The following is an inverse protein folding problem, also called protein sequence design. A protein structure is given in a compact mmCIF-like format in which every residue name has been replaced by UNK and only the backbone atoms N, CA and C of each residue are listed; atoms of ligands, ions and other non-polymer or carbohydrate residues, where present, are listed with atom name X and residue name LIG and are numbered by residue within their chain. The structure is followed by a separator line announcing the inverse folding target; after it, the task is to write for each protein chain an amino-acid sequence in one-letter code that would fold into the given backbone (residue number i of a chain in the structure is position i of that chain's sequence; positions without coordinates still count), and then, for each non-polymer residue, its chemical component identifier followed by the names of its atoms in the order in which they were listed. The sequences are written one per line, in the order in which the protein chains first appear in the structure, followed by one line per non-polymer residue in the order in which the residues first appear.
data_IF_924543319774
#
_entry.id   IF_924543319774
#
_cell.length_a   1.000
_cell.length_b   1.000
_cell.length_c   1.000
_cell.angle_alpha   90.00
_cell.angle_beta   90.00
_cell.angle_gamma   90.00
#
_symmetry.space_group_name_H-M   'P 1'
#
loop_
_entity.id
_entity.type
_entity.pdbx_description
1 polymer ?
#
# COMPACT_ATOMS: atom_id res chain seq x y z
N UNK A 1 19.80 -0.27 -1.47
CA UNK A 1 19.34 1.08 -2.49
C UNK A 1 18.54 -0.20 -3.47
N UNK A 2 17.38 0.26 -4.05
CA UNK A 2 16.78 -0.74 -4.72
C UNK A 2 17.83 -0.86 -6.13
N UNK A 3 17.78 -1.79 -6.83
CA UNK A 3 18.91 -2.15 -7.81
C UNK A 3 18.10 -2.73 -8.86
N UNK A 4 18.39 -1.73 -10.06
CA UNK A 4 17.77 -1.41 -11.89
C UNK A 4 18.79 -2.82 -12.38
N UNK A 5 18.77 -3.84 -13.05
CA UNK A 5 19.33 -4.75 -13.80
C UNK A 5 18.84 -4.30 -15.17
N UNK A 6 19.54 -3.78 -16.05
CA UNK A 6 19.24 -3.58 -17.80
C UNK A 6 20.18 -4.17 -17.98
N UNK A 7 19.56 -5.52 -18.97
CA UNK A 7 19.40 -6.25 -19.65
C UNK A 7 19.46 -5.97 -21.25
N UNK A 8 20.37 -5.44 -22.13
CA UNK A 8 20.36 -5.50 -23.73
C UNK A 8 20.43 -6.44 -24.21
N UNK A 9 19.19 -7.28 -25.30
CA UNK A 9 19.78 -8.92 -25.74
C UNK A 9 18.92 -8.74 -27.24
N UNK A 10 19.70 -9.70 -28.09
CA UNK A 10 18.82 -9.66 -29.25
C UNK A 10 17.86 -11.12 -29.45
N UNK A 11 17.02 -10.92 -29.88
CA UNK A 11 16.13 -12.00 -30.44
C UNK A 11 15.79 -12.42 -31.64
N UNK A 12 15.84 -13.34 -32.46
CA UNK A 12 15.32 -13.83 -33.91
C UNK A 12 13.97 -13.70 -34.20
N UNK A 13 13.45 -12.77 -34.97
CA UNK A 13 12.05 -12.25 -35.53
C UNK A 13 11.33 -13.73 -35.35
N UNK A 14 11.51 -15.03 -35.74
CA UNK A 14 10.97 -16.53 -35.49
C UNK A 14 10.99 -17.24 -34.09
N UNK A 15 12.03 -16.45 -33.02
CA UNK A 15 11.96 -16.55 -32.22
C UNK A 15 11.33 -15.64 -30.93
N UNK A 16 10.38 -14.71 -31.52
CA UNK A 16 9.73 -13.52 -30.61
C UNK A 16 8.54 -14.23 -30.17
N UNK A 17 7.80 -14.99 -30.86
CA UNK A 17 6.63 -15.44 -30.29
C UNK A 17 6.93 -16.29 -28.78
N UNK A 18 7.98 -17.41 -29.39
CA UNK A 18 8.27 -17.80 -28.20
C UNK A 18 8.62 -17.62 -26.98
N UNK A 19 9.52 -16.44 -27.33
CA UNK A 19 9.96 -15.65 -25.78
C UNK A 19 8.90 -14.98 -25.21
N UNK A 20 7.94 -13.83 -25.60
CA UNK A 20 6.63 -13.32 -25.47
C UNK A 20 5.74 -14.45 -24.82
N UNK A 21 5.87 -16.07 -25.16
CA UNK A 21 5.08 -16.59 -24.43
C UNK A 21 5.83 -17.16 -23.37
N UNK A 22 7.22 -17.44 -23.09
CA UNK A 22 7.55 -17.67 -22.19
C UNK A 22 8.04 -16.93 -20.71
N UNK A 23 7.69 -15.74 -20.82
CA UNK A 23 7.72 -14.69 -20.60
C UNK A 23 7.03 -14.53 -19.12
N UNK A 24 5.77 -15.12 -19.46
CA UNK A 24 5.00 -14.75 -17.92
C UNK A 24 5.47 -15.97 -16.70
N UNK A 25 6.09 -17.17 -17.27
CA UNK A 25 6.24 -18.23 -16.72
C UNK A 25 7.84 -17.98 -15.82
N UNK A 26 8.77 -17.40 -16.45
CA UNK A 26 10.08 -16.80 -16.06
C UNK A 26 9.53 -15.76 -15.05
N UNK A 27 8.46 -14.52 -15.61
CA UNK A 27 8.46 -13.74 -14.29
C UNK A 27 7.90 -14.08 -12.85
N UNK A 28 7.08 -15.44 -13.51
CA UNK A 28 6.54 -15.71 -12.10
C UNK A 28 7.20 -16.86 -11.11
N UNK A 29 8.48 -18.08 -11.62
CA UNK A 29 9.86 -18.21 -11.23
C UNK A 29 10.72 -17.68 -10.56
N UNK A 30 10.62 -16.27 -11.12
CA UNK A 30 11.87 -15.01 -10.03
C UNK A 30 10.58 -14.56 -9.11
N UNK A 31 9.11 -14.58 -9.13
CA UNK A 31 8.90 -14.24 -7.86
C UNK A 31 8.89 -14.82 -6.78
N UNK A 32 9.04 -16.59 -7.08
CA UNK A 32 9.06 -17.79 -6.14
C UNK A 32 10.25 -18.29 -5.91
N UNK A 33 10.92 -18.21 -6.98
CA UNK A 33 12.61 -18.42 -6.30
C UNK A 33 13.64 -17.50 -5.65
N UNK A 34 13.79 -16.26 -6.55
CA UNK A 34 13.92 -15.10 -6.56
C UNK A 34 14.19 -13.76 -5.05
N UNK A 35 14.78 -14.24 -3.87
CA UNK A 35 14.73 -12.97 -3.04
C UNK A 35 14.69 -11.72 -3.63
N UNK A 36 14.15 -10.75 -3.05
CA UNK A 36 14.86 -9.44 -3.23
C UNK A 36 13.98 -9.39 -4.61
N UNK A 37 13.41 -9.98 -5.83
CA UNK A 37 12.71 -9.85 -6.96
C UNK A 37 11.32 -8.85 -6.76
N UNK A 38 11.29 -7.33 -7.36
CA UNK A 38 10.55 -6.37 -7.50
C UNK A 38 9.05 -6.56 -8.17
N UNK A 39 9.92 -6.41 -9.54
CA UNK A 39 9.56 -5.84 -10.76
C UNK A 39 10.52 -6.27 -11.99
N UNK A 40 9.54 -6.90 -12.96
CA UNK A 40 10.38 -7.04 -14.36
C UNK A 40 9.95 -6.04 -15.58
N UNK A 41 10.33 -5.67 -16.82
CA UNK A 41 9.45 -5.06 -17.72
C UNK A 41 10.59 -5.06 -18.73
N UNK A 42 9.67 -5.87 -19.79
CA UNK A 42 10.07 -6.15 -21.34
C UNK A 42 10.03 -5.17 -22.46
N UNK A 43 11.17 -4.54 -23.23
CA UNK A 43 10.56 -3.64 -23.59
C UNK A 43 11.15 -4.08 -24.99
N UNK A 44 10.83 -3.75 -26.18
CA UNK A 44 11.17 -3.77 -27.81
C UNK A 44 11.56 -2.64 -27.91
N UNK A 45 13.18 -2.89 -29.07
CA UNK A 45 13.76 -1.41 -28.93
C UNK A 45 13.72 -1.51 -30.55
N UNK A 46 13.68 -2.62 -31.24
CA UNK A 46 13.62 -2.63 -32.60
C UNK A 46 12.95 -4.62 -33.06
N UNK A 47 13.22 -4.72 -33.86
CA UNK A 47 12.88 -5.98 -35.04
C UNK A 47 12.98 -7.26 -34.24
N UNK A 48 14.23 -6.94 -34.09
CA UNK A 48 15.55 -7.85 -32.75
C UNK A 48 16.32 -7.40 -31.83
N UNK A 49 16.07 -6.09 -30.97
CA UNK A 49 16.66 -5.94 -29.85
C UNK A 49 15.71 -5.65 -28.99
N UNK A 50 16.03 -6.38 -27.92
CA UNK A 50 15.10 -6.33 -27.13
C UNK A 50 15.67 -5.36 -25.33
N UNK A 51 15.36 -5.03 -24.63
CA UNK A 51 15.44 -4.04 -23.37
C UNK A 51 15.12 -5.12 -22.07
N UNK A 52 15.16 -5.44 -21.07
CA UNK A 52 14.45 -6.28 -19.86
C UNK A 52 14.93 -5.17 -19.01
N UNK A 53 13.98 -5.06 -18.00
CA UNK A 53 14.62 -3.98 -16.74
C UNK A 53 13.88 -4.99 -15.40
N UNK A 54 14.82 -5.34 -14.77
CA UNK A 54 14.46 -6.19 -13.67
C UNK A 54 15.41 -5.50 -12.26
N UNK A 55 13.93 -5.03 -11.38
CA UNK A 55 14.18 -4.43 -10.30
C UNK A 55 14.47 -5.43 -8.95
N UNK A 56 15.41 -5.21 -7.77
CA UNK A 56 15.40 -5.72 -7.43
C UNK A 56 15.73 -4.82 -5.75
N UNK A 57 15.62 -5.35 -4.50
CA UNK A 57 15.37 -4.95 -3.56
C UNK A 57 16.74 -4.04 -3.01
N UNK A 58 17.90 -4.98 -3.02
CA UNK A 58 19.33 -4.62 -2.64
C UNK A 58 20.44 -5.25 -3.36
N UNK A 59 21.54 -5.16 -3.29
CA UNK A 59 22.71 -5.92 -4.51
C UNK A 59 22.90 -7.10 -3.49
N UNK A 60 22.64 -7.39 -2.94
CA UNK A 60 22.84 -9.13 -2.27
C UNK A 60 21.37 -9.81 -2.88
N UNK A 61 20.32 -9.33 -2.98
CA UNK A 61 19.56 -9.86 -3.85
C UNK A 61 19.76 -10.27 -5.35
N UNK A 62 19.98 -9.30 -5.91
CA UNK A 62 20.63 -9.53 -7.24
C UNK A 62 22.18 -10.22 -7.46
N UNK A 63 22.77 -10.16 -6.27
CA UNK A 63 24.31 -11.33 -6.83
C UNK A 63 23.73 -12.63 -6.46
N UNK A 64 22.97 -13.08 -5.49
CA UNK A 64 22.03 -13.96 -5.40
C UNK A 64 21.22 -14.57 -6.16
N UNK A 65 20.42 -13.75 -7.15
CA UNK A 65 19.75 -14.02 -8.01
C UNK A 65 20.82 -14.38 -9.73
N UNK A 66 22.17 -13.48 -9.58
CA UNK A 66 22.74 -13.85 -10.81
C UNK A 66 23.72 -15.18 -10.75
N UNK A 67 23.69 -15.84 -9.11
CA UNK A 67 24.49 -16.49 -9.44
C UNK A 67 23.56 -17.98 -9.40
N UNK A 68 22.84 -18.05 -8.88
CA UNK A 68 21.04 -18.86 -9.48
C UNK A 68 21.68 -19.27 -10.76
N UNK A 69 21.61 -18.17 -11.67
CA UNK A 69 21.51 -18.31 -13.06
C UNK A 69 20.06 -18.42 -13.97
N UNK A 70 19.94 -19.74 -14.91
CA UNK A 70 18.90 -20.21 -15.17
C UNK A 70 18.88 -21.35 -14.68
N UNK A 71 18.45 -21.80 -13.33
CA UNK A 71 18.25 -22.82 -12.45
C UNK A 71 17.19 -23.59 -12.59
N UNK A 72 15.84 -22.78 -12.95
CA UNK A 72 14.67 -22.99 -12.68
C UNK A 72 14.03 -23.36 -14.74
N UNK A 73 13.42 -24.60 -14.94
CA UNK A 73 12.69 -24.50 -16.42
C UNK A 73 11.96 -23.34 -17.07
N UNK A 74 11.17 -22.80 -16.37
CA UNK A 74 10.68 -21.77 -17.01
C UNK A 74 11.86 -20.66 -17.15
N UNK A 75 12.48 -20.00 -16.47
CA UNK A 75 13.70 -19.51 -16.20
C UNK A 75 14.36 -19.44 -17.57
N UNK A 76 15.05 -20.96 -17.89
CA UNK A 76 15.65 -21.66 -18.89
C UNK A 76 14.81 -21.29 -20.49
N UNK A 77 13.25 -21.41 -20.28
CA UNK A 77 12.75 -21.42 -21.29
C UNK A 77 12.85 -19.88 -22.08
N UNK A 78 12.94 -19.14 -21.09
CA UNK A 78 13.09 -17.88 -21.84
C UNK A 78 14.60 -17.41 -22.40
N UNK A 79 15.43 -17.29 -21.59
CA UNK A 79 16.71 -17.70 -21.86
C UNK A 79 17.28 -17.91 -22.61
N UNK A 80 16.63 -19.25 -22.74
CA UNK A 80 17.04 -20.01 -24.24
C UNK A 80 16.61 -19.55 -25.26
N UNK A 81 15.57 -18.50 -25.62
CA UNK A 81 15.31 -17.37 -26.76
C UNK A 81 16.21 -16.69 -27.19
N UNK A 82 17.24 -16.30 -26.44
CA UNK A 82 18.12 -15.00 -26.67
C UNK A 82 19.38 -15.87 -27.63
N UNK A 83 19.15 -14.51 -28.64
CA UNK A 83 20.57 -14.95 -29.38
C UNK A 83 21.98 -14.98 -29.03
N UNK A 84 21.69 -13.64 -28.58
CA UNK A 84 23.32 -12.89 -27.70
C UNK A 84 22.89 -11.67 -26.93
N UNK A 85 23.82 -11.56 -25.78
CA UNK A 85 23.47 -10.59 -24.64
C UNK A 85 24.65 -9.45 -25.42
N UNK A 86 23.90 -8.09 -25.18
CA UNK A 86 24.47 -7.40 -26.26
C UNK A 86 25.16 -6.42 -24.66
N UNK A 87 24.61 -5.81 -24.26
CA UNK A 87 24.63 -5.75 -22.36
C UNK A 87 23.58 -6.24 -20.71
N UNK A 88 24.47 -5.86 -20.18
CA UNK A 88 24.10 -5.72 -18.67
C UNK A 88 24.68 -4.95 -17.46
N UNK A 89 24.00 -4.17 -17.86
CA UNK A 89 24.06 -2.99 -16.65
C UNK A 89 23.46 -2.95 -15.60
N UNK A 90 24.45 -2.34 -14.48
CA UNK A 90 23.66 -2.33 -12.69
C UNK A 90 23.36 -1.01 -12.66
N UNK A 91 21.91 -0.49 -13.16
CA UNK A 91 21.65 0.92 -12.24
C UNK A 91 21.39 1.02 -10.74
N UNK A 92 21.29 1.94 -10.19
CA UNK A 92 20.56 2.18 -8.62
C UNK A 92 19.52 3.84 -9.74
N UNK A 93 18.14 2.68 -8.61
CA UNK A 93 17.25 4.05 -9.32
C UNK A 93 17.50 5.13 -8.23
N UNK A 94 17.48 6.24 -9.35
CA UNK A 94 16.95 7.70 -8.57
C UNK A 94 15.62 7.71 -9.15
N UNK A 95 14.66 8.03 -8.04
CA UNK A 95 13.28 8.26 -8.72
C UNK A 95 13.69 10.36 -8.95
N UNK A 96 13.76 10.46 -10.44
CA UNK A 96 13.65 11.94 -10.71
C UNK A 96 12.39 13.02 -10.02
N UNK A 97 12.47 13.28 -8.56
CA UNK A 97 11.81 14.71 -7.32
C UNK A 97 12.83 15.75 -8.61
N UNK A 98 12.18 16.47 -9.52
CA UNK A 98 12.84 17.86 -10.08
C UNK A 98 14.02 18.76 -9.25
N UNK A 99 13.85 18.26 -8.02
CA UNK A 99 14.35 18.79 -6.84
C UNK A 99 15.48 18.32 -6.32
N UNK A 100 15.93 16.82 -6.81
CA UNK A 100 16.92 16.20 -6.04
C UNK A 100 16.89 15.85 -4.78
N UNK A 101 16.26 16.55 -3.82
CA UNK A 101 16.14 16.28 -2.52
C UNK A 101 15.69 15.28 -1.34
N UNK A 102 15.42 14.20 -2.42
CA UNK A 102 14.84 12.58 -1.63
C UNK A 102 15.23 11.82 -1.51
N UNK A 103 15.59 10.38 -0.92
CA UNK A 103 16.20 9.30 -0.94
C UNK A 103 14.98 8.30 -0.70
N UNK A 104 14.62 7.86 -1.55
CA UNK A 104 13.50 6.61 -1.53
C UNK A 104 14.42 5.71 -2.03
N UNK A 105 13.71 4.31 -1.30
CA UNK A 105 14.60 2.61 -0.68
C UNK A 105 13.58 2.13 -0.85
N UNK A 106 13.04 1.03 -1.82
CA UNK A 106 12.34 0.21 -1.41
C UNK A 106 12.81 -0.97 -0.52
N UNK A 107 11.94 -1.19 0.29
CA UNK A 107 12.07 -2.12 1.86
C UNK A 107 11.63 -3.48 1.47
N UNK A 108 11.84 -4.27 1.56
CA UNK A 108 10.88 -5.85 1.72
C UNK A 108 10.82 -5.79 3.82
N UNK A 109 9.39 -6.52 3.98
CA UNK A 109 9.69 -6.54 5.35
C UNK A 109 8.66 -8.02 5.31
N UNK A 110 8.27 -8.93 4.35
CA UNK A 110 7.85 -10.06 4.31
C UNK A 110 8.35 -10.45 2.76
N UNK A 111 8.59 -12.15 3.00
CA UNK A 111 8.88 -12.92 1.50
C UNK A 111 7.65 -13.09 0.49
N UNK A 112 6.37 -12.24 0.69
CA UNK A 112 5.85 -12.12 -0.46
C UNK A 112 5.70 -10.70 -1.09
N UNK A 113 5.42 -11.05 -2.59
CA UNK A 113 5.41 -10.13 -3.56
C UNK A 113 4.72 -8.76 -3.28
N UNK A 114 3.66 -8.47 -2.61
CA UNK A 114 3.44 -7.55 -1.69
C UNK A 114 3.62 -7.11 -0.13
N UNK A 115 4.75 -7.78 0.09
CA UNK A 115 5.35 -7.41 1.92
C UNK A 115 6.36 -6.84 1.44
N UNK A 116 6.39 -5.10 1.35
CA UNK A 116 7.26 -4.22 0.30
C UNK A 116 6.49 -2.96 0.96
N UNK A 117 7.46 -2.05 1.30
CA UNK A 117 7.25 -0.73 0.88
C UNK A 117 8.44 0.31 0.33
N UNK A 118 8.03 1.28 0.04
CA UNK A 118 9.10 2.21 -0.12
C UNK A 118 8.90 3.49 1.27
N UNK A 119 10.41 3.50 1.31
CA UNK A 119 11.10 4.30 2.51
C UNK A 119 11.52 5.67 2.01
N UNK A 120 10.91 6.71 1.78
CA UNK A 120 11.41 8.10 1.42
C UNK A 120 11.49 8.56 2.94
N UNK A 121 13.19 9.03 2.29
CA UNK A 121 13.46 9.89 4.03
C UNK A 121 14.07 11.62 3.61
N UNK A 122 13.59 12.07 4.09
CA UNK A 122 14.13 13.72 4.16
C UNK A 122 15.54 14.25 4.12
N UNK A 123 16.02 15.13 3.63
CA UNK A 123 17.51 15.35 4.00
C UNK A 123 17.91 15.89 5.34
N UNK A 124 18.75 15.56 5.46
CA UNK A 124 19.83 14.99 6.63
C UNK A 124 19.69 13.90 7.54
N UNK A 125 20.35 14.07 8.99
CA UNK A 125 20.05 12.57 9.72
C UNK A 125 19.53 11.98 10.39
N UNK A 126 18.03 12.29 10.52
CA UNK A 126 17.16 12.14 11.35
C UNK A 126 17.97 12.21 12.94
N UNK A 127 17.01 11.96 13.67
CA UNK A 127 15.80 11.39 13.80
C UNK A 127 14.21 11.47 12.80
N UNK A 128 13.78 11.36 12.36
CA UNK A 128 12.74 12.15 11.24
C UNK A 128 11.09 11.46 12.19
N UNK A 129 10.28 12.05 12.66
CA UNK A 129 8.98 11.76 12.59
C UNK A 129 8.45 10.74 11.61
N UNK A 130 8.11 10.18 11.50
CA UNK A 130 7.56 8.77 10.28
C UNK A 130 5.73 8.73 10.29
N UNK A 131 5.33 9.32 8.98
CA UNK A 131 3.98 9.08 8.95
C UNK A 131 4.08 7.63 7.91
N UNK A 132 3.49 6.77 8.31
CA UNK A 132 3.22 5.63 7.66
C UNK A 132 1.87 5.36 6.61
N UNK A 133 1.86 5.77 5.19
CA UNK A 133 0.75 5.72 4.78
C UNK A 133 0.21 4.38 4.21
N UNK A 134 -1.02 4.08 3.91
CA UNK A 134 -1.82 3.03 3.30
C UNK A 134 -3.05 3.31 2.37
N UNK A 135 -2.68 2.73 1.23
CA UNK A 135 -3.07 3.19 -0.19
C UNK A 135 -4.91 2.76 -0.33
N UNK A 136 -5.54 3.02 -0.74
CA UNK A 136 -6.90 2.59 -1.31
C UNK A 136 -7.30 1.37 -2.28
N UNK A 137 -8.29 1.35 -3.23
CA UNK A 137 -8.89 0.46 -3.90
C UNK A 137 -9.73 -0.68 -3.71
N UNK A 138 -10.69 -0.28 -2.19
CA UNK A 138 -11.40 -1.76 -1.98
C UNK A 138 -10.69 -3.24 -1.65
N UNK A 139 -9.72 -2.88 -0.62
CA UNK A 139 -8.62 -3.55 -0.19
C UNK A 139 -7.97 -4.89 -1.78
N UNK A 140 -8.51 -4.47 -3.02
CA UNK A 140 -7.91 -5.46 -4.24
C UNK A 140 -7.11 -5.07 -4.62
N UNK A 141 -6.70 -5.95 -5.64
CA UNK A 141 -4.92 -6.17 -6.03
C UNK A 141 -4.94 -5.48 -7.77
N UNK A 142 -6.11 -4.20 -7.65
CA UNK A 142 -6.40 -3.55 -8.44
C UNK A 142 -5.41 -2.45 -8.59
N UNK A 143 -5.15 -1.95 -7.62
CA UNK A 143 -4.64 -1.11 -7.16
C UNK A 143 -3.45 -1.10 -6.24
N UNK A 144 -2.81 -0.44 -5.97
CA UNK A 144 -1.65 0.11 -5.27
C UNK A 144 -0.64 1.12 -4.38
N UNK A 145 0.50 0.85 -4.12
CA UNK A 145 1.01 2.02 -3.16
C UNK A 145 1.07 3.51 -3.96
N UNK A 146 1.14 3.45 -5.51
CA UNK A 146 1.64 4.55 -6.28
C UNK A 146 0.15 5.42 -6.13
N UNK A 147 -0.72 5.23 -5.33
CA UNK A 147 -2.01 6.10 -5.58
C UNK A 147 -1.57 6.89 -4.26
N UNK A 148 -0.35 7.19 -3.29
CA UNK A 148 -0.39 7.73 -2.51
C UNK A 148 1.15 8.30 -2.56
N UNK A 149 1.53 8.54 -3.87
CA UNK A 149 2.90 8.85 -4.46
C UNK A 149 2.77 10.45 -3.96
N UNK A 150 2.07 11.20 -4.50
CA UNK A 150 2.04 12.74 -4.32
C UNK A 150 2.05 13.57 -2.67
N UNK A 151 1.31 12.19 -2.16
CA UNK A 151 1.08 11.97 -0.22
C UNK A 151 2.44 12.53 0.27
N UNK A 152 3.07 11.22 -0.03
CA UNK A 152 4.56 10.85 0.00
C UNK A 152 5.30 11.94 -0.23
N UNK A 153 5.67 12.66 -0.99
CA UNK A 153 6.09 13.29 -1.39
C UNK A 153 5.98 14.97 -0.78
N UNK A 154 4.81 15.13 -0.83
CA UNK A 154 4.56 16.53 0.36
C UNK A 154 4.60 16.35 1.39
N UNK A 155 4.89 15.15 2.20
CA UNK A 155 5.33 14.81 3.53
C UNK A 155 6.61 14.61 3.77
N UNK A 156 7.60 14.38 3.04
CA UNK A 156 8.83 14.46 2.58
C UNK A 156 9.17 16.00 2.96
N UNK A 157 8.53 16.47 1.61
CA UNK A 157 9.44 18.15 1.99
C UNK A 157 9.36 18.50 2.84
N UNK A 158 8.11 18.15 4.00
CA UNK A 158 7.99 18.77 5.44
C UNK A 158 8.77 18.25 6.01
N UNK A 159 9.36 17.48 6.17
CA UNK A 159 10.13 17.25 7.18
C UNK A 159 9.96 15.67 7.90
N UNK A 160 9.57 14.62 6.99
CA UNK A 160 8.57 13.53 7.70
C UNK A 160 9.26 12.36 7.00
N UNK A 161 10.22 11.49 7.67
CA UNK A 161 10.09 9.91 6.95
C UNK A 161 8.83 9.78 6.70
N UNK A 162 8.64 9.07 5.23
CA UNK A 162 7.24 8.36 4.85
C UNK A 162 7.59 7.20 4.93
N UNK A 163 6.68 6.17 5.08
CA UNK A 163 6.99 4.96 4.54
C UNK A 163 5.85 3.90 3.63
N UNK A 164 5.47 4.25 2.35
CA UNK A 164 4.33 4.25 1.99
C UNK A 164 4.33 2.39 1.46
N UNK A 165 3.84 1.71 2.30
CA UNK A 165 3.30 0.49 2.58
C UNK A 165 2.42 -0.13 1.38
N UNK A 166 2.83 -1.27 0.47
CA UNK A 166 2.17 -2.53 -0.01
C UNK A 166 1.53 -3.33 1.42
N UNK A 167 0.55 -4.08 0.89
CA UNK A 167 0.05 -5.45 1.63
C UNK A 167 -0.48 -6.71 0.55
N UNK A 168 -0.74 -7.45 0.87
CA UNK A 168 -1.43 -8.56 0.20
C UNK A 168 -3.08 -8.07 -0.05
N UNK A 169 -3.55 -7.66 -1.02
CA UNK A 169 -4.77 -7.53 -1.39
C UNK A 169 -5.74 -9.12 -2.38
N UNK A 170 -7.07 -8.75 -1.76
CA UNK A 170 -8.22 -9.59 -3.22
C UNK A 170 -7.90 -9.81 -4.10
N UNK A 171 -7.61 -10.85 -4.68
CA UNK A 171 -6.87 -11.06 -6.23
C UNK A 171 -5.18 -11.80 -5.82
N UNK A 172 -5.32 -11.67 -5.07
CA UNK A 172 -3.30 -12.57 -4.39
C UNK A 172 -3.80 -13.83 -3.58
N UNK A 173 -2.87 -14.76 -3.94
CA UNK A 173 -2.96 -15.56 -2.74
C UNK A 173 -2.57 -15.19 -1.13
N UNK A 174 -3.35 -15.14 -0.09
CA UNK A 174 -3.67 -15.33 1.00
C UNK A 174 -4.23 -13.69 1.38
N UNK A 175 -4.58 -13.04 0.15
CA UNK A 175 -5.10 -11.32 0.54
C UNK A 175 -6.72 -11.79 1.08
N UNK A 176 -6.91 -10.76 2.07
CA UNK A 176 -8.06 -11.04 3.07
C UNK A 176 -7.77 -11.32 4.13
N UNK A 177 -8.91 -11.40 5.20
CA UNK A 177 -8.37 -12.33 6.58
C UNK A 177 -7.43 -13.56 6.07
N UNK A 178 -6.78 -14.02 6.82
CA UNK A 178 -5.85 -13.02 7.99
C UNK A 178 -4.99 -12.04 7.15
N UNK A 179 -4.46 -12.35 6.01
CA UNK A 179 -3.42 -12.55 5.25
C UNK A 179 -3.21 -10.51 5.02
N UNK A 180 -3.81 -9.95 4.47
CA UNK A 180 -4.09 -8.19 4.48
C UNK A 180 -3.54 -7.85 5.81
N UNK A 181 -4.52 -7.83 6.78
CA UNK A 181 -4.33 -7.78 8.23
C UNK A 181 -3.10 -7.78 8.60
N UNK A 182 -2.60 -9.04 8.68
CA UNK A 182 -1.13 -9.69 9.16
C UNK A 182 -0.27 -8.65 8.39
N UNK A 183 0.10 -8.94 7.01
CA UNK A 183 0.53 -7.53 6.10
C UNK A 183 1.22 -5.94 6.56
N UNK A 184 -0.41 -5.60 7.06
CA UNK A 184 -0.38 -4.27 7.45
C UNK A 184 -0.08 -3.75 9.30
N UNK A 185 -0.25 -5.31 9.41
CA UNK A 185 0.51 -5.26 10.76
C UNK A 185 2.31 -5.56 10.90
N UNK A 186 2.59 -6.44 10.09
CA UNK A 186 3.95 -6.17 9.92
C UNK A 186 4.92 -5.36 9.20
N UNK A 187 3.99 -4.59 8.21
CA UNK A 187 4.51 -3.62 7.86
C UNK A 187 4.81 -2.63 8.65
N UNK A 188 3.72 -1.98 9.56
CA UNK A 188 3.95 -0.96 10.47
C UNK A 188 5.07 -1.49 11.73
N UNK A 189 4.47 -2.78 12.05
CA UNK A 189 5.69 -3.22 13.20
C UNK A 189 7.34 -3.56 12.40
N UNK A 190 7.56 -3.28 11.28
CA UNK A 190 8.74 -3.14 10.46
C UNK A 190 9.64 -2.05 10.80
N UNK A 191 8.51 -0.67 11.23
CA UNK A 191 8.97 0.61 11.26
C UNK A 191 10.46 0.22 12.54
N UNK A 192 9.77 -0.68 13.63
CA UNK A 192 11.05 -0.94 14.63
C UNK A 192 12.51 -1.84 14.37
N UNK A 193 13.06 -0.75 13.66
CA UNK A 193 14.80 -1.16 13.27
C UNK A 193 14.96 -1.06 11.72
N UNK A 194 14.13 -0.61 10.87
CA UNK A 194 13.97 -0.31 9.73
C UNK A 194 15.37 0.32 9.32
N UNK A 195 15.32 1.72 9.96
CA UNK A 195 16.22 2.63 9.32
C UNK A 195 16.66 3.68 11.18
N UNK A 196 18.08 3.78 11.25
CA UNK A 196 18.30 4.77 12.33
C UNK A 196 17.29 6.07 12.14
N UNK A 197 17.61 6.56 11.03
CA UNK A 197 17.20 7.96 10.76
C UNK A 197 15.26 8.17 11.45
N UNK A 198 14.43 6.71 11.58
CA UNK A 198 13.53 6.81 12.07
C UNK A 198 13.71 7.25 13.71
N UNK A 199 12.35 8.03 13.46
CA UNK A 199 11.97 8.48 15.05
C UNK A 199 10.26 7.53 15.72
N UNK A 200 10.59 6.35 15.74
CA UNK A 200 9.52 5.68 15.93
C UNK A 200 8.95 5.63 17.14
N UNK A 201 9.02 6.13 18.22
CA UNK A 201 8.34 7.18 18.86
C UNK A 201 7.18 8.09 18.58
N UNK A 202 7.45 8.73 17.42
CA UNK A 202 6.57 9.90 16.93
C UNK A 202 5.86 8.97 15.34
N UNK A 203 4.96 8.22 15.06
CA UNK A 203 4.51 7.40 14.50
C UNK A 203 3.35 8.00 14.09
N UNK A 204 3.15 8.69 12.88
CA UNK A 204 1.26 8.88 12.41
C UNK A 204 1.04 7.92 11.06
N UNK A 205 -0.14 7.24 11.63
CA UNK A 205 -0.56 6.70 10.18
C UNK A 205 -1.36 7.51 9.31
N UNK A 206 -1.41 6.94 8.20
CA UNK A 206 -2.00 7.96 7.26
C UNK A 206 -2.88 7.04 6.24
N UNK A 207 -4.06 6.73 5.53
CA UNK A 207 -4.86 6.31 5.00
C UNK A 207 -5.63 6.78 4.02
N UNK A 208 -5.90 6.18 2.69
CA UNK A 208 -6.94 6.61 1.99
C UNK A 208 -7.93 5.55 1.66
N UNK A 209 -9.24 5.28 2.07
CA UNK A 209 -10.37 5.08 1.43
C UNK A 209 -10.16 3.10 2.06
N UNK A 210 -9.96 2.33 1.34
CA UNK A 210 -9.75 1.10 2.09
C UNK A 210 -8.74 1.21 3.24
N UNK A 211 -7.48 1.88 2.71
CA UNK A 211 -5.94 2.08 3.93
C UNK A 211 -6.53 3.05 4.35
N UNK A 212 -7.46 4.24 4.89
CA UNK A 212 -8.26 4.53 5.62
C UNK A 212 -8.49 4.14 6.50
N UNK A 213 -9.21 2.87 6.29
CA UNK A 213 -9.76 1.39 7.24
C UNK A 213 -8.63 0.89 7.63
N UNK A 214 -7.42 0.54 7.02
CA UNK A 214 -6.74 -0.29 7.22
C UNK A 214 -5.66 0.33 9.15
N UNK A 215 -5.37 1.74 8.26
CA UNK A 215 -4.74 2.56 9.58
C UNK A 215 -5.24 2.52 10.28
N UNK A 216 -6.62 3.28 10.53
CA UNK A 216 -7.52 3.44 11.59
C UNK A 216 -7.55 1.85 12.70
N UNK A 217 -7.40 0.89 11.61
CA UNK A 217 -7.69 -0.38 12.07
C UNK A 217 -6.25 -0.70 13.02
N UNK A 218 -5.21 -0.13 12.05
CA UNK A 218 -3.56 -0.53 12.68
C UNK A 218 -3.57 0.25 13.88
N UNK A 219 -4.11 1.35 13.92
CA UNK A 219 -4.14 2.62 15.32
C UNK A 219 -4.59 1.44 16.64
N UNK A 220 -5.24 0.95 15.99
CA UNK A 220 -6.32 0.27 17.33
C UNK A 220 -6.18 -1.28 17.91
N UNK A 221 -4.50 -1.75 16.98
CA UNK A 221 -4.75 -2.61 17.23
C UNK A 221 -3.88 -3.38 18.68
N UNK A 222 -3.52 -2.61 19.50
CA UNK A 222 -3.32 -2.29 20.92
C UNK A 222 -4.94 -2.93 21.50
N UNK A 223 -5.89 -2.77 21.49
CA UNK A 223 -7.12 -3.19 21.62
C UNK A 223 -7.90 -4.48 21.67
N UNK A 224 -7.11 -4.96 20.25
CA UNK A 224 -7.61 -6.36 19.59
C UNK A 224 -7.48 -7.53 21.09
N UNK A 225 -8.13 -8.33 20.89
CA UNK A 225 -7.75 -10.04 21.48
C UNK A 225 -6.95 -10.58 21.26
N UNK A 226 -5.97 -11.25 21.96
CA UNK A 226 -5.05 -12.21 21.42
C UNK A 226 -4.97 -12.78 20.42
N UNK A 227 -6.01 -13.61 20.06
CA UNK A 227 -6.34 -14.30 18.63
C UNK A 227 -6.38 -13.33 17.23
N UNK A 228 -6.91 -12.44 17.92
CA UNK A 228 -7.06 -11.34 16.28
C UNK A 228 -5.96 -11.26 15.50
N UNK A 229 -5.60 -11.37 14.01
CA UNK A 229 -5.01 -11.13 13.34
C UNK A 229 -3.90 -9.84 13.28
N UNK A 230 -3.06 -9.78 14.05
CA UNK A 230 -2.45 -8.76 14.21
C UNK A 230 -2.22 -7.85 15.48
N UNK A 231 -2.68 -8.57 16.11
CA UNK A 231 -2.78 -8.20 18.08
C UNK A 231 -1.04 -7.89 18.43
N UNK A 232 -1.34 -7.55 19.06
CA UNK A 232 0.51 -6.99 19.79
C UNK A 232 1.11 -6.37 19.53
N UNK A 233 1.37 -4.80 18.86
CA UNK A 233 1.34 -4.17 17.90
C UNK A 233 3.02 -3.43 18.72
N UNK A 234 4.22 -4.07 17.96
CA UNK A 234 5.71 -3.24 18.24
C UNK A 234 5.77 -2.00 17.92
N UNK A 235 4.73 -1.33 17.40
CA UNK A 235 4.47 -0.25 17.39
C UNK A 235 3.72 0.61 17.41
N UNK A 236 3.33 1.52 18.31
CA UNK A 236 2.09 1.86 18.85
C UNK A 236 1.98 3.45 18.18
N UNK A 237 1.18 4.12 17.32
CA UNK A 237 1.13 5.77 16.54
C UNK A 237 0.30 6.29 17.31
N UNK A 238 0.83 7.34 17.35
CA UNK A 238 0.46 8.65 18.23
C UNK A 238 -1.12 9.80 17.59
N UNK A 239 -1.28 8.99 16.51
CA UNK A 239 -2.42 9.37 16.00
C UNK A 239 -2.26 8.95 14.27
N UNK A 240 -3.65 9.48 14.11
CA UNK A 240 -3.97 8.55 12.44
C UNK A 240 -4.81 9.61 12.12
N UNK A 241 -4.62 9.51 10.50
CA UNK A 241 -5.08 10.89 9.54
C UNK A 241 -6.12 9.56 8.51
N UNK A 242 -7.72 9.22 8.92
CA UNK A 242 -8.63 8.53 8.16
C UNK A 242 -8.74 9.22 6.86
N UNK A 243 -8.55 9.66 5.64
CA UNK A 243 -9.30 10.18 4.83
C UNK A 243 -9.81 9.16 3.82
N UNK A 244 -11.35 9.29 3.69
CA UNK A 244 -12.24 8.82 3.16
C UNK A 244 -12.67 7.83 3.22
N UNK A 245 -12.49 6.84 4.51
CA UNK A 245 -12.04 5.85 5.27
C UNK A 245 -13.24 5.12 4.94
N UNK A 246 -13.05 3.70 5.12
CA UNK A 246 -14.41 3.04 5.26
C UNK A 246 -14.32 2.44 7.05
N UNK A 247 -14.81 3.52 8.04
CA UNK A 247 -14.67 3.35 9.18
C UNK A 247 -15.56 2.40 9.99
N UNK A 248 -16.93 2.10 9.42
CA UNK A 248 -18.29 1.37 9.73
C UNK A 248 -18.16 -0.46 8.88
N UNK A 249 -17.63 -1.36 9.25
CA UNK A 249 -17.26 -2.44 8.15
C UNK A 249 -18.78 -3.19 7.79
N UNK A 250 -19.62 -2.75 9.35
CA UNK A 250 -20.91 -3.44 9.38
C UNK A 250 -21.84 -2.72 8.51
N UNK A 251 -22.11 -1.72 8.76
CA UNK A 251 -22.94 -0.86 7.64
C UNK A 251 -22.48 -0.69 6.14
N UNK A 252 -20.88 -0.72 5.76
CA UNK A 252 -20.82 -1.13 4.50
C UNK A 252 -20.84 -2.65 4.34
N UNK A 253 -20.69 -3.59 4.51
CA UNK A 253 -21.40 -5.03 4.41
C UNK A 253 -22.57 -5.01 4.33
N UNK A 254 -23.63 -4.34 4.88
CA UNK A 254 -24.99 -4.34 4.72
C UNK A 254 -25.21 -3.43 3.35
N UNK A 255 -24.57 -2.41 2.99
CA UNK A 255 -24.71 -1.49 1.96
C UNK A 255 -24.44 -1.83 0.78
N UNK A 256 -23.38 -3.52 0.58
CA UNK A 256 -23.13 -3.99 -0.23
C UNK A 256 -21.71 -2.99 -1.14
N UNK A 257 -20.96 -2.40 -0.54
CA UNK A 257 -20.21 -1.55 -0.56
C UNK A 257 -19.36 -2.35 -1.32
N UNK A 258 -18.55 -1.82 -3.04
CA UNK A 258 -17.89 -2.72 -3.74
C UNK A 258 -18.60 -3.25 -4.32
N UNK A 259 -19.81 -3.62 -4.73
CA UNK A 259 -20.89 -4.07 -5.27
C UNK A 259 -20.81 -3.91 -7.07
N UNK A 260 -20.37 -2.92 -7.29
CA UNK A 260 -19.82 -1.51 -8.37
C UNK A 260 -18.52 -2.51 -8.96
N UNK A 261 -17.61 -3.03 -8.26
CA UNK A 261 -16.95 -3.86 -9.18
C UNK A 261 -17.29 -5.22 -9.56
N UNK A 262 -18.50 -5.33 -9.41
CA UNK A 262 -18.89 -6.82 -10.53
C UNK A 262 -18.96 -6.38 -12.11
N UNK A 263 -19.32 -4.85 -12.05
CA UNK A 263 -19.02 -4.42 -13.59
C UNK A 263 -18.25 -3.24 -14.17
N UNK A 264 -17.52 -4.55 -14.88
CA UNK A 264 -16.57 -3.37 -15.53
C UNK A 264 -16.26 -2.95 -16.26
N UNK A 265 -17.50 -2.07 -16.26
CA UNK A 265 -17.77 -1.44 -17.32
C UNK A 265 -18.91 -0.10 -17.19
N UNK A 266 -18.97 -0.24 -15.09
CA UNK A 266 -19.46 0.82 -14.95
C UNK A 266 -18.34 1.66 -14.55
N UNK A 267 -19.12 3.51 -14.06
CA UNK A 267 -18.20 4.66 -14.81
C UNK A 267 -17.47 4.30 -12.89
N UNK A 268 -16.03 4.77 -12.88
CA UNK A 268 -15.41 4.60 -12.15
C UNK A 268 -15.86 6.25 -11.06
N UNK A 269 -15.36 6.32 -9.66
CA UNK A 269 -15.57 7.45 -9.20
C UNK A 269 -14.68 8.60 -9.50
N UNK A 270 -15.54 10.00 -9.46
CA UNK A 270 -14.60 10.81 -10.38
C UNK A 270 -13.22 11.12 -9.80
N UNK A 271 -12.35 10.99 -10.69
CA UNK A 271 -10.99 11.19 -10.52
C UNK A 271 -10.45 9.89 -9.76
N UNK A 272 -10.80 8.62 -10.40
CA UNK A 272 -10.16 7.58 -9.91
C UNK A 272 -9.08 7.17 -10.55
N UNK A 273 -7.94 6.72 -9.92
CA UNK A 273 -6.77 6.64 -10.94
C UNK A 273 -7.17 4.97 -11.18
N UNK A 274 -6.53 4.77 -12.75
CA UNK A 274 -6.57 3.62 -13.75
C UNK A 274 -6.07 2.99 -12.46
N UNK A 275 -6.50 1.05 -12.82
CA UNK A 275 -6.29 -0.07 -12.37
C UNK A 275 -4.51 -0.14 -12.74
N UNK A 276 -3.81 -0.19 -11.13
CA UNK A 276 -2.61 -0.92 -11.84
C UNK A 276 -2.47 -1.95 -12.28
N UNK A 277 -3.37 -2.98 -12.16
CA UNK A 277 -3.05 -4.65 -12.82
C UNK A 277 -4.62 -5.02 -13.07
N UNK A 278 -4.85 -4.01 -14.48
CA UNK A 278 -6.43 -4.31 -14.74
C UNK A 278 -6.19 -6.24 -15.29
N UNK A 279 -5.65 -6.83 -15.26
CA UNK A 279 -5.68 -7.75 -15.69
C UNK A 279 -6.62 -8.88 -14.46
N UNK A 280 -6.45 -8.53 -13.37
CA UNK A 280 -6.79 -9.01 -12.08
C UNK A 280 -8.30 -9.05 -11.76
N UNK A 281 -9.00 -7.88 -13.19
CA UNK A 281 -9.93 -7.68 -12.78
C UNK A 281 -11.05 -8.90 -12.69
N UNK A 282 -11.27 -9.85 -14.04
CA UNK A 282 -11.81 -10.73 -13.88
C UNK A 282 -12.30 -11.42 -12.74
N UNK A 283 -11.20 -11.52 -12.37
CA UNK A 283 -11.32 -12.77 -11.45
C UNK A 283 -11.92 -11.98 -9.41
N UNK A 284 -12.37 -10.67 -9.93
CA UNK A 284 -12.14 -10.07 -8.74
C UNK A 284 -14.18 -9.46 -8.99
N UNK A 285 -14.20 -9.55 -10.05
CA UNK A 285 -15.86 -9.05 -10.65
C UNK A 285 -16.16 -10.63 -11.00
N UNK A 286 -16.42 -11.24 -10.78
CA UNK A 286 -16.94 -12.96 -10.51
C UNK A 286 -16.96 -12.69 -9.38
N UNK A 287 -15.70 -12.78 -8.66
CA UNK A 287 -16.00 -12.79 -6.77
C UNK A 287 -16.49 -12.02 -5.98
N UNK A 288 -16.88 -10.97 -6.75
CA UNK A 288 -17.43 -9.58 -5.65
C UNK A 288 -18.83 -10.14 -5.43
N UNK A 289 -19.83 -10.58 -6.32
CA UNK A 289 -21.66 -10.77 -6.13
C UNK A 289 -21.89 -9.54 -5.12
N UNK A 290 -22.35 -9.22 -3.99
CA UNK A 290 -22.86 -8.39 -3.28
C UNK A 290 -22.50 -7.76 -2.62
N UNK A 291 -21.26 -7.98 -2.58
CA UNK A 291 -20.26 -6.40 -2.19
C UNK A 291 -18.50 -7.16 -1.54
N UNK A 292 -17.40 -5.92 -1.59
CA UNK A 292 -16.10 -6.76 -1.36
C UNK A 292 -16.13 -7.37 0.03
N UNK A 293 -16.73 -7.32 1.26
CA UNK A 293 -16.59 -7.24 2.56
C UNK A 293 -16.93 -8.85 2.69
N UNK A 294 -17.21 -9.65 2.22
CA UNK A 294 -17.00 -10.91 2.31
C UNK A 294 -16.02 -11.87 1.59
N UNK A 295 -15.40 -11.30 0.89
CA UNK A 295 -14.27 -11.67 0.01
C UNK A 295 -13.42 -11.02 1.06
N UNK A 296 -13.34 -10.12 1.63
CA UNK A 296 -12.19 -9.49 2.90
C UNK A 296 -11.92 -10.17 3.84
N UNK A 297 -13.18 -10.18 4.17
CA UNK A 297 -13.61 -11.13 5.62
C UNK A 297 -14.14 -12.21 5.75
N UNK A 298 -13.85 -12.98 4.83
CA UNK A 298 -14.50 -14.23 5.19
C UNK A 298 -16.21 -14.59 5.18
N UNK A 299 -17.04 -13.57 4.81
CA UNK A 299 -18.06 -13.76 5.51
C UNK A 299 -19.09 -12.71 5.25
N UNK A 300 -20.06 -12.37 5.30
CA UNK A 300 -21.22 -11.46 5.82
C UNK A 300 -20.60 -11.51 6.89
N UNK A 301 -21.48 -10.42 7.75
CA UNK A 301 -21.48 -9.77 9.17
C UNK A 301 -22.51 -10.55 10.15
N UNK A 302 -23.19 -11.74 8.85
CA UNK A 302 -23.83 -12.38 9.78
C UNK A 302 -24.00 -13.77 9.98
N UNK A 303 -22.98 -14.18 9.27
CA UNK A 303 -21.73 -15.61 8.81
C UNK A 303 -20.44 -15.20 10.08
N UNK A 304 -20.09 -14.29 9.73
CA UNK A 304 -18.82 -13.94 10.95
C UNK A 304 -18.45 -12.47 11.48
N UNK A 305 -19.36 -12.54 12.68
CA UNK A 305 -19.82 -11.10 13.24
C UNK A 305 -18.30 -11.40 14.39
N UNK A 306 -17.72 -12.32 14.64
CA UNK A 306 -15.94 -11.86 14.78
C UNK A 306 -14.59 -11.18 14.21
N UNK A 307 -15.16 -11.54 13.15
CA UNK A 307 -14.26 -10.88 11.82
C UNK A 307 -14.50 -9.36 11.80
N UNK A 308 -15.59 -8.65 11.82
CA UNK A 308 -16.03 -8.05 12.09
C UNK A 308 -15.54 -7.10 13.41
N UNK A 309 -15.91 -7.60 14.04
CA UNK A 309 -16.10 -7.49 15.30
C UNK A 309 -14.00 -7.06 15.66
N UNK A 310 -13.18 -7.42 15.21
CA UNK A 310 -11.73 -7.35 14.92
C UNK A 310 -11.32 -6.33 14.15
N UNK A 311 -12.18 -6.33 12.76
CA UNK A 311 -11.99 -5.37 11.82
C UNK A 311 -12.45 -4.04 11.72
N UNK A 312 -13.47 -3.69 11.72
CA UNK A 312 -14.28 -2.41 11.99
C UNK A 312 -13.41 -1.54 13.12
N UNK A 313 -13.19 -0.49 12.76
CA UNK A 313 -12.81 0.58 13.45
C UNK A 313 -13.88 0.82 14.25
N UNK A 314 -15.20 1.23 13.50
CA UNK A 314 -16.36 1.60 14.59
C UNK A 314 -16.35 0.69 15.93
N UNK A 315 -15.96 -0.36 15.68
CA UNK A 315 -16.33 -1.89 17.07
C UNK A 315 -15.19 -1.46 17.82
N UNK A 316 -13.71 -0.50 17.59
CA UNK A 316 -12.72 -0.76 18.22
C UNK A 316 -12.15 0.14 18.73
N UNK A 317 -12.85 1.45 18.71
CA UNK A 317 -13.28 3.17 18.64
C UNK A 317 -12.91 3.36 20.47
N UNK A 318 -12.52 2.60 20.63
CA UNK A 318 -12.09 2.89 22.49
C UNK A 318 -10.41 3.27 22.97
N UNK A 319 -9.17 3.09 21.92
CA UNK A 319 -8.24 2.51 22.15
C UNK A 319 -7.59 3.80 22.28
N UNK A 320 -7.90 5.12 22.28
CA UNK A 320 -7.45 6.55 23.15
C UNK A 320 -6.08 6.90 21.80
N UNK A 321 -5.80 6.67 20.76
CA UNK A 321 -5.33 7.19 19.54
C UNK A 321 -6.28 8.44 19.01
N UNK A 322 -5.59 9.25 18.70
CA UNK A 322 -5.78 10.48 18.51
C UNK A 322 -6.38 10.37 16.77
N UNK A 323 -7.65 10.78 16.45
CA UNK A 323 -8.17 10.34 15.05
C UNK A 323 -8.51 11.86 14.21
N UNK A 324 -8.15 12.41 13.32
CA UNK A 324 -8.64 12.67 11.89
C UNK A 324 -9.26 11.99 11.11
N UNK A 325 -10.50 12.54 10.63
CA UNK A 325 -11.06 11.81 9.85
C UNK A 325 -11.36 12.82 8.85
N UNK A 326 -11.18 13.05 7.62
CA UNK A 326 -11.71 13.93 6.86
C UNK A 326 -12.17 13.27 5.41
N UNK A 327 -13.25 13.73 4.84
CA UNK A 327 -14.36 13.12 3.64
C UNK A 327 -15.15 14.51 3.08
N UNK A 328 -15.30 13.88 1.91
CA UNK A 328 -16.18 14.73 0.95
C UNK A 328 -17.18 14.51 1.00
N UNK A 329 -18.45 15.74 0.44
CA UNK A 329 -19.61 15.46 0.43
C UNK A 329 -20.17 15.03 -0.75
N UNK A 330 -19.30 14.84 -2.02
CA UNK A 330 -19.65 14.53 -3.02
C UNK A 330 -18.80 13.57 -3.32
N UNK A 331 -18.20 12.53 -2.42
CA UNK A 331 -18.07 10.77 -2.31
C UNK A 331 -18.72 9.76 -3.00
N UNK A 332 -18.75 9.61 -4.01
CA UNK A 332 -19.50 8.70 -4.47
C UNK A 332 -19.10 6.94 -4.03
N UNK A 333 -18.12 6.72 -3.86
CA UNK A 333 -17.16 5.40 -3.24
C UNK A 333 -17.63 5.02 -1.89
N UNK A 334 -17.50 5.98 -0.74
CA UNK A 334 -17.76 6.13 0.55
C UNK A 334 -18.77 6.68 1.45
N UNK A 335 -19.61 6.61 1.76
CA UNK A 335 -20.55 7.26 2.72
C UNK A 335 -19.58 8.25 3.46
N UNK A 336 -19.73 9.65 3.77
CA UNK A 336 -19.19 10.40 4.51
C UNK A 336 -19.89 9.89 6.06
N UNK A 337 -21.08 9.47 5.96
CA UNK A 337 -21.77 9.32 7.54
C UNK A 337 -20.84 8.29 8.17
N UNK A 338 -20.13 7.05 7.44
CA UNK A 338 -19.27 6.08 8.44
C UNK A 338 -18.20 6.77 9.06
N UNK A 339 -17.71 8.08 8.80
CA UNK A 339 -16.51 8.83 9.11
C UNK A 339 -17.26 9.26 10.26
N UNK A 340 -18.51 10.48 10.14
CA UNK A 340 -19.34 10.73 11.22
C UNK A 340 -19.84 10.07 12.27
N UNK A 341 -20.42 8.57 11.87
CA UNK A 341 -20.54 7.69 13.04
C UNK A 341 -19.31 7.43 14.14
N UNK A 342 -18.43 7.02 13.08
CA UNK A 342 -16.74 6.86 14.15
C UNK A 342 -16.21 7.85 14.54
N UNK A 343 -16.32 9.11 13.76
CA UNK A 343 -15.78 10.11 15.05
C UNK A 343 -17.04 10.66 16.50
N UNK A 344 -18.15 10.38 16.28
CA UNK A 344 -19.45 10.48 17.11
C UNK A 344 -19.02 9.60 18.00
N UNK A 345 -19.33 8.16 17.97
CA UNK A 345 -18.76 6.96 18.91
C UNK A 345 -17.09 7.65 19.77
N UNK A 346 -16.51 7.77 19.15
CA UNK A 346 -14.76 8.16 19.70
C UNK A 346 -15.66 8.89 20.69
N UNK A 347 -15.29 10.13 20.10
CA UNK A 347 -15.89 11.35 21.10
C UNK A 347 -17.06 10.73 22.18
N UNK A 348 -18.32 10.22 21.87
CA UNK A 348 -19.01 10.29 22.77
C UNK A 348 -18.81 9.04 24.43
N UNK A 349 -17.39 8.54 24.10
CA UNK A 349 -16.53 7.69 24.52
C UNK A 349 -15.30 8.15 25.31
N UNK A 350 -15.34 9.48 25.21
CA UNK A 350 -13.80 10.32 25.70
C UNK A 350 -12.68 10.44 25.18
N UNK A 351 -12.75 9.18 23.78
CA UNK A 351 -11.29 10.11 22.71
C UNK A 351 -11.32 10.93 22.13
N UNK A 352 -10.10 10.87 21.24
CA UNK A 352 -9.92 12.64 20.77
C UNK A 352 -10.12 12.31 19.06
N UNK A 353 -11.06 12.40 18.34
CA UNK A 353 -11.42 12.48 17.33
C UNK A 353 -11.91 13.75 16.61
N UNK A 354 -11.51 14.00 15.84
CA UNK A 354 -12.05 15.40 14.82
C UNK A 354 -12.54 14.86 13.48
N UNK A 355 -13.44 15.07 12.88
CA UNK A 355 -14.35 14.75 12.23
C UNK A 355 -14.21 16.39 10.79
N UNK A 356 -13.20 16.39 9.60
CA UNK A 356 -13.58 17.24 8.79
C UNK A 356 -14.44 17.08 7.36
N UNK A 357 -15.81 17.80 7.32
CA UNK A 357 -16.31 17.50 6.11
C UNK A 357 -15.63 18.74 4.35
N UNK A 358 -15.34 18.19 4.09
CA UNK A 358 -15.19 18.76 2.18
C UNK A 358 -16.39 19.45 1.40
N UNK A 359 -16.98 20.08 2.02
CA UNK A 359 -17.85 20.74 1.03
C UNK A 359 -17.52 20.60 -0.68
N UNK A 360 -18.85 19.54 -1.30
CA UNK A 360 -18.49 19.10 -2.75
C UNK A 360 -17.23 18.58 -2.84
N UNK A 361 -16.41 18.62 -2.09
CA UNK A 361 -14.96 17.29 -2.16
C UNK A 361 -15.00 15.84 -2.62
N UNK A 362 -14.96 14.96 -3.46
CA UNK A 362 -14.96 14.06 -3.86
C UNK A 362 -14.05 12.78 -3.46
N UNK A 363 -14.09 11.29 -3.58
CA UNK A 363 -13.46 10.78 -2.74
C UNK A 363 -12.09 10.83 -2.67
N UNK A 364 -11.44 11.78 -3.80
CA UNK A 364 -9.83 11.52 -4.03
C UNK A 364 -9.70 12.89 -3.86
N UNK A 365 -10.43 13.93 -3.82
CA UNK A 365 -9.93 15.59 -3.18
C UNK A 365 -9.18 15.27 -1.90
N UNK A 366 -9.63 14.50 -1.05
CA UNK A 366 -8.42 14.42 0.21
C UNK A 366 -7.54 13.78 0.33
N UNK A 367 -7.03 13.44 -0.94
CA UNK A 367 -5.46 12.72 -1.16
C UNK A 367 -4.62 13.70 -1.76
N UNK A 368 -5.13 14.96 -2.48
CA UNK A 368 -4.63 15.36 -3.18
C UNK A 368 -3.65 16.67 -2.70
N UNK A 369 -2.52 17.24 -2.70
CA UNK A 369 -1.55 17.85 -1.78
C UNK A 369 -1.73 19.30 -2.34
N UNK A 370 -2.02 20.04 -3.34
CA UNK A 370 -2.68 20.60 -3.79
C UNK A 370 -4.38 21.17 -3.49
N UNK A 371 -5.02 20.58 -2.65
CA UNK A 371 -6.24 20.47 -2.48
C UNK A 371 -6.27 21.89 -1.06
N UNK A 372 -7.45 22.64 -1.33
CA UNK A 372 -7.42 23.67 0.28
C UNK A 372 -7.82 22.84 1.73
N UNK A 373 -8.00 21.33 1.40
CA UNK A 373 -8.23 20.70 2.28
C UNK A 373 -6.86 20.38 3.39
N UNK A 374 -6.14 20.18 2.25
CA UNK A 374 -4.57 19.63 2.93
C UNK A 374 -3.73 20.06 3.87
N UNK A 375 -3.76 21.57 3.74
CA UNK A 375 -3.09 22.16 4.89
C UNK A 375 -3.83 22.03 5.90
N UNK A 376 -4.99 21.53 6.14
CA UNK A 376 -5.52 21.43 7.73
C UNK A 376 -4.79 19.87 8.43
N UNK A 377 -5.06 18.44 7.10
CA UNK A 377 -4.59 17.30 7.38
C UNK A 377 -2.89 17.83 8.06
N UNK A 378 -2.41 18.03 7.23
CA UNK A 378 -0.67 18.01 7.06
C UNK A 378 -0.53 19.55 8.93
N UNK A 379 -1.30 19.95 8.69
CA UNK A 379 -1.80 20.93 10.18
C UNK A 379 -1.79 19.71 11.71
N UNK A 380 -2.69 19.31 11.29
CA UNK A 380 -3.27 18.13 12.32
C UNK A 380 -2.12 16.93 12.58
N UNK A 381 -1.31 16.62 11.49
CA UNK A 381 0.31 16.19 11.83
C UNK A 381 1.01 16.53 12.46
N UNK A 382 1.16 17.98 11.83
CA UNK A 382 2.52 18.68 12.89
C UNK A 382 2.23 18.33 14.41
N UNK A 383 0.59 18.96 14.55
CA UNK A 383 0.58 19.10 16.04
C UNK A 383 0.72 18.04 16.62
N UNK A 384 0.37 16.78 16.29
CA UNK A 384 0.06 15.91 17.16
C UNK A 384 1.42 14.87 17.25
N UNK A 385 2.61 15.34 16.23
CA UNK A 385 3.68 15.20 16.59
C UNK A 385 4.68 15.91 17.55
N UNK A 386 4.40 16.95 17.25
CA UNK A 386 5.21 18.26 18.40
C UNK A 386 4.46 17.93 19.80
N UNK A 387 3.11 17.42 19.57
CA UNK A 387 2.20 17.33 20.72
C UNK A 387 3.29 16.04 21.66
N UNK A 388 3.46 15.34 21.38
CA UNK A 388 4.65 13.71 21.38
C UNK A 388 5.90 14.23 21.91
N UNK A 389 6.20 15.06 21.11
CA UNK A 389 7.90 15.65 21.50
C UNK A 389 7.93 16.05 23.22
N UNK A 390 6.83 16.76 23.56
CA UNK A 390 6.84 17.02 24.76
C UNK A 390 6.56 16.76 25.71
N UNK A 391 6.12 15.22 25.59
CA UNK A 391 6.01 14.08 27.17
C UNK A 391 7.33 13.57 27.64
N UNK A 392 8.47 14.01 26.99
CA UNK A 392 9.29 13.16 27.14
C UNK A 392 10.30 13.42 27.96
N UNK A 393 10.11 14.64 28.33
CA UNK A 393 11.38 15.53 29.15
C UNK A 393 10.74 16.12 30.80
N UNK A 394 9.84 15.52 31.31
CA UNK A 394 8.95 15.53 32.25
C UNK A 394 9.00 14.97 33.22
#
# INVERSE_FOLDING_TARGET
MSVIELTTFTVAPEHTEAMLAARPGMVAAFRADRRGFLAARLVRLDERTWLDFVEWTDDAAWDESKAKGANLPAIGAFFATIDSLVGAERGVRYDDSEDGARRVRTVAYGPEPSQVGELYLPEGDGPFPVVAVLHGGYWTALWDRRQLTAVADDLVARGYAVWNAEYRRIGEPGGGLPGTFLDVAAAIDALDGMDPALDTRRVVLLGHSAGGHLATWAAHRGALPPEAPGAHPRVTPIGVVALAGALDLEAADAAGLGKVLADPAAEPPKDAPEPARPEVWPAVADAVGGGILPLLLGGHRADAPEHYAWTSPLLLASAGVPVLAVHGTADEAVPAEWSRRYVGKVTAEGGSARFVEVEGGTHFDVVRPDHPVWPEITGWIRETVAGAGGRGDR
#
